data_IF_037758765825
#
_entry.id   IF_037758765825
#
_cell.length_a   1.000
_cell.length_b   1.000
_cell.length_c   1.000
_cell.angle_alpha   90.00
_cell.angle_beta   90.00
_cell.angle_gamma   90.00
#
_symmetry.space_group_name_H-M   'P 1'
#
loop_
_entity.id
_entity.type
_entity.pdbx_description
1 polymer ?
#
# COMPACT_ATOMS: atom_id res chain seq x y z
N UNK A 1 7.79 -16.55 -2.48
CA UNK A 1 7.96 -17.18 -3.93
C UNK A 1 6.82 -16.78 -4.34
N UNK A 2 6.04 -16.22 -4.01
CA UNK A 2 4.32 -16.58 -3.96
C UNK A 2 2.95 -15.54 -3.78
N UNK A 3 3.48 -13.95 -4.45
CA UNK A 3 2.35 -13.68 -4.95
C UNK A 3 2.48 -13.13 -7.04
N UNK A 4 3.83 -13.11 -7.25
CA UNK A 4 3.74 -12.40 -8.97
C UNK A 4 3.72 -13.81 -9.41
N UNK A 5 3.94 -14.80 -8.97
CA UNK A 5 4.43 -16.19 -9.68
C UNK A 5 3.43 -16.93 -10.23
N UNK A 6 2.07 -17.21 -9.64
CA UNK A 6 1.10 -17.98 -9.64
C UNK A 6 0.24 -17.36 -10.06
N UNK A 7 0.14 -16.00 -9.87
CA UNK A 7 -1.37 -15.10 -10.25
C UNK A 7 -1.25 -14.34 -11.85
N UNK A 8 0.12 -14.15 -11.72
CA UNK A 8 0.60 -13.22 -13.10
C UNK A 8 -0.12 -11.58 -12.63
N UNK A 9 0.03 -11.33 -11.68
CA UNK A 9 -0.38 -9.74 -11.21
C UNK A 9 1.01 -9.30 -10.59
N UNK A 10 1.24 -7.77 -10.97
CA UNK A 10 1.82 -6.93 -11.10
C UNK A 10 2.12 -6.56 -9.60
N UNK A 11 3.07 -6.31 -8.92
CA UNK A 11 3.08 -5.48 -7.91
C UNK A 11 3.91 -4.30 -7.88
N UNK A 12 3.69 -3.55 -7.75
CA UNK A 12 3.55 -1.61 -8.29
C UNK A 12 4.02 -1.23 -6.65
N UNK A 13 5.54 -0.99 -6.32
CA UNK A 13 6.23 -0.48 -4.60
C UNK A 13 5.09 1.08 -4.51
N UNK A 14 4.87 0.84 -3.24
CA UNK A 14 5.18 2.49 -2.80
C UNK A 14 6.35 2.97 -2.64
N UNK A 15 7.16 3.98 -2.20
CA UNK A 15 8.02 3.83 -1.80
C UNK A 15 8.18 4.88 -0.94
N UNK A 16 8.44 4.57 0.35
CA UNK A 16 8.49 5.46 1.36
C UNK A 16 10.40 5.52 1.93
N UNK A 17 10.36 6.57 2.94
CA UNK A 17 11.74 7.21 3.12
C UNK A 17 11.89 6.88 4.93
N UNK A 18 13.30 7.32 5.00
CA UNK A 18 14.21 6.86 6.20
C UNK A 18 13.89 8.23 7.06
N UNK A 19 13.68 9.51 6.49
CA UNK A 19 13.40 10.79 6.81
C UNK A 19 12.34 10.78 7.81
N UNK A 20 11.16 9.93 7.72
CA UNK A 20 10.24 10.14 8.03
C UNK A 20 9.87 8.73 9.13
N UNK A 21 10.83 7.85 9.44
CA UNK A 21 10.48 6.78 9.47
C UNK A 21 10.02 5.22 8.88
N UNK A 22 10.53 5.82 7.47
CA UNK A 22 9.23 4.66 6.63
C UNK A 22 8.14 5.05 6.66
N UNK A 23 7.12 5.40 7.43
CA UNK A 23 5.93 5.66 7.60
C UNK A 23 5.65 5.69 6.14
N UNK A 24 4.46 5.00 5.74
CA UNK A 24 3.66 5.26 5.06
C UNK A 24 2.83 6.77 4.96
N UNK A 25 2.88 7.47 3.31
CA UNK A 25 1.92 8.74 3.38
C UNK A 25 1.15 8.79 2.15
N UNK A 26 0.08 9.61 2.43
CA UNK A 26 -0.83 9.20 1.56
C UNK A 26 -0.22 10.32 -0.04
N UNK A 27 0.65 11.28 0.48
CA UNK A 27 1.42 11.64 -1.25
C UNK A 27 2.03 10.43 -1.72
N UNK A 28 2.95 10.02 -1.19
CA UNK A 28 3.29 8.66 -1.53
C UNK A 28 2.80 7.60 -2.42
N UNK A 29 1.39 7.00 -2.10
CA UNK A 29 0.38 6.43 -2.60
C UNK A 29 -0.49 6.70 -3.50
N UNK A 30 -0.87 8.07 -3.44
CA UNK A 30 -1.29 8.76 -4.83
C UNK A 30 -0.10 8.97 -6.24
N UNK A 31 0.93 9.39 -5.24
CA UNK A 31 1.93 9.19 -6.37
C UNK A 31 2.24 8.03 -7.15
N UNK A 32 2.73 7.02 -6.50
CA UNK A 32 2.90 5.59 -6.84
C UNK A 32 1.72 4.71 -7.39
N UNK A 33 0.25 5.19 -7.47
CA UNK A 33 -1.33 4.70 -7.96
C UNK A 33 -1.29 5.56 -9.36
N UNK A 34 -0.68 7.00 -9.24
CA UNK A 34 -0.66 7.99 -10.70
C UNK A 34 0.13 7.37 -11.36
N UNK A 35 1.54 6.69 -10.84
CA UNK A 35 2.46 6.13 -12.07
C UNK A 35 2.00 4.86 -12.52
N UNK A 36 1.29 4.08 -11.65
CA UNK A 36 0.90 2.82 -11.77
C UNK A 36 0.02 3.09 -13.32
N UNK A 37 -1.11 4.07 -13.14
CA UNK A 37 -1.85 4.26 -14.09
C UNK A 37 -1.30 4.99 -15.27
N UNK A 38 -0.33 5.79 -15.37
CA UNK A 38 0.45 6.35 -16.50
C UNK A 38 1.13 5.17 -16.99
N UNK A 39 1.63 4.22 -16.61
CA UNK A 39 2.36 2.93 -17.08
C UNK A 39 1.15 1.62 -17.49
N UNK A 40 -0.20 2.37 -17.93
CA UNK A 40 -0.97 1.24 -17.91
C UNK A 40 -1.49 0.07 -17.16
N UNK A 41 -1.22 0.21 -15.91
CA UNK A 41 -1.71 -0.79 -15.13
C UNK A 41 -2.74 -1.08 -14.56
N UNK A 42 -3.44 -1.64 -14.44
CA UNK A 42 -4.85 -0.74 -13.91
C UNK A 42 -4.83 -1.60 -12.09
N UNK A 43 -4.58 -0.72 -11.53
CA UNK A 43 -4.34 -1.27 -10.25
C UNK A 43 -5.95 -2.09 -9.50
N UNK A 44 -5.90 -2.86 -8.76
CA UNK A 44 -6.69 -3.40 -7.86
C UNK A 44 -7.64 -3.69 -6.80
N UNK A 45 -5.70 -3.61 -5.84
CA UNK A 45 -5.50 -3.56 -4.62
C UNK A 45 -4.53 -2.66 -4.20
N UNK A 46 -4.68 -1.76 -2.52
CA UNK A 46 -3.63 -2.01 -1.89
C UNK A 46 -3.72 -2.78 -0.79
N UNK A 47 -2.22 -3.84 -0.59
CA UNK A 47 -1.31 -4.74 0.08
C UNK A 47 -0.76 -3.82 1.54
N UNK A 48 -1.26 -3.80 2.59
CA UNK A 48 -0.29 -3.49 3.81
C UNK A 48 -0.29 -4.34 4.67
N UNK A 49 1.04 -4.03 5.44
CA UNK A 49 1.37 -5.05 6.48
C UNK A 49 1.02 -4.06 7.83
N UNK A 50 0.37 -4.73 8.83
CA UNK A 50 -0.13 -4.01 10.17
C UNK A 50 -0.37 -4.61 11.44
N UNK A 51 0.77 -4.69 12.61
CA UNK A 51 2.48 -4.23 12.36
C UNK A 51 3.27 -4.02 11.20
N UNK A 52 3.61 -3.68 10.86
CA UNK A 52 4.34 -3.75 9.83
C UNK A 52 5.70 -4.65 10.05
N UNK A 53 5.77 -5.39 8.66
CA UNK A 53 7.34 -6.34 8.67
C UNK A 53 8.24 -5.38 7.81
N UNK A 54 9.26 -5.33 8.01
CA UNK A 54 10.39 -5.55 9.27
C UNK A 54 10.11 -4.45 10.18
N UNK A 55 9.69 -3.72 10.20
CA UNK A 55 9.63 -1.96 10.88
C UNK A 55 9.34 -2.59 11.87
N UNK A 56 8.20 -3.30 12.78
CA UNK A 56 7.61 -3.72 13.80
C UNK A 56 6.91 -2.41 14.47
N UNK A 57 6.65 -1.75 13.43
CA UNK A 57 5.25 -0.32 13.98
C UNK A 57 3.99 -0.04 13.55
N UNK A 58 2.98 0.40 14.27
CA UNK A 58 1.76 -0.29 14.12
C UNK A 58 1.39 1.00 13.07
N UNK A 59 0.63 1.26 12.10
CA UNK A 59 -0.27 2.09 11.43
C UNK A 59 -0.83 3.05 12.24
N UNK A 60 -0.55 4.47 12.31
CA UNK A 60 -1.69 5.52 12.75
C UNK A 60 -3.06 5.32 12.90
N UNK A 61 -4.34 5.44 13.17
CA UNK A 61 -5.43 5.31 13.02
C UNK A 61 -6.04 6.25 11.96
N UNK A 62 -5.41 7.53 12.16
CA UNK A 62 -5.38 8.44 10.96
C UNK A 62 -5.14 8.50 9.54
N UNK A 63 -4.40 7.57 9.80
CA UNK A 63 -3.30 7.06 8.66
C UNK A 63 -3.95 6.08 7.77
N UNK A 64 -4.82 5.21 8.40
CA UNK A 64 -5.55 3.76 8.22
C UNK A 64 -6.68 4.71 7.28
N UNK A 65 -7.49 5.79 7.94
CA UNK A 65 -9.27 6.11 8.04
C UNK A 65 -8.41 7.01 6.12
N UNK A 66 -7.28 7.98 6.06
CA UNK A 66 -7.22 8.45 5.11
C UNK A 66 -6.99 7.31 3.88
N UNK A 67 -6.23 6.32 4.10
CA UNK A 67 -6.26 5.05 2.98
C UNK A 67 -7.46 4.24 2.52
N UNK A 68 -8.40 4.34 3.53
CA UNK A 68 -9.58 3.98 3.31
C UNK A 68 -10.36 4.93 2.60
N UNK A 69 -10.48 6.07 2.78
CA UNK A 69 -10.99 7.39 1.96
C UNK A 69 -10.66 7.47 0.60
N UNK A 70 -9.29 7.19 0.18
CA UNK A 70 -8.18 6.93 -0.91
C UNK A 70 -9.00 5.91 -1.54
N UNK A 71 -8.56 4.68 -0.79
CA UNK A 71 -9.24 3.77 -1.98
C UNK A 71 -10.62 3.09 -2.02
N UNK A 72 -11.76 4.04 -1.74
CA UNK A 72 -12.79 4.54 -1.67
C UNK A 72 -13.04 5.17 -2.47
N UNK A 73 -12.54 5.99 -2.66
CA UNK A 73 -12.49 6.78 -3.91
C UNK A 73 -12.00 6.60 -5.38
N UNK A 74 -11.09 5.18 -5.42
CA UNK A 74 -10.39 4.80 -6.61
C UNK A 74 -11.01 2.89 -6.84
N UNK A 75 -12.07 2.98 -5.67
CA UNK A 75 -12.85 1.54 -5.78
C UNK A 75 -12.02 0.48 -6.36
N UNK A 76 -10.67 0.76 -5.03
CA UNK A 76 -9.98 -0.81 -5.14
C UNK A 76 -10.10 -1.52 -3.90
N UNK A 77 -9.43 -2.36 -4.27
CA UNK A 77 -9.57 -3.38 -2.80
C UNK A 77 -8.47 -2.99 -1.35
N UNK A 78 -8.56 -2.96 -0.19
CA UNK A 78 -7.51 -3.10 0.82
C UNK A 78 -7.51 -4.40 1.39
N UNK A 79 -5.97 -4.96 1.47
CA UNK A 79 -5.70 -5.99 2.27
C UNK A 79 -4.48 -5.69 2.76
N UNK A 80 -5.22 -6.11 4.24
CA UNK A 80 -4.57 -5.77 5.33
C UNK A 80 -3.55 -7.30 6.23
N UNK A 81 -2.77 -7.40 6.18
CA UNK A 81 -1.85 -8.28 6.21
C UNK A 81 -1.85 -8.25 7.85
N UNK A 82 -2.17 -8.64 9.17
CA UNK A 82 -1.99 -8.49 10.45
C UNK A 82 -2.02 -9.74 11.03
N UNK A 83 -0.91 -10.28 10.67
CA UNK A 83 -0.25 -11.79 11.14
C UNK A 83 0.39 -11.67 12.43
N UNK A 84 0.68 -10.17 12.84
CA UNK A 84 1.54 -9.69 14.26
C UNK A 84 0.45 -9.03 15.39
N UNK A 85 -0.95 -9.11 14.98
CA UNK A 85 -1.94 -8.23 16.01
C UNK A 85 -1.81 -9.14 16.89
#
# INVERSE_FOLDING_TARGET
RDLKWRTGVKIFPVHCHSSNGFQLTLPSLQSAYSIAEASNLRVKALLITNPSNPLGTTMPRSLLEDILNFISQKNIHLISDEIYS
#
